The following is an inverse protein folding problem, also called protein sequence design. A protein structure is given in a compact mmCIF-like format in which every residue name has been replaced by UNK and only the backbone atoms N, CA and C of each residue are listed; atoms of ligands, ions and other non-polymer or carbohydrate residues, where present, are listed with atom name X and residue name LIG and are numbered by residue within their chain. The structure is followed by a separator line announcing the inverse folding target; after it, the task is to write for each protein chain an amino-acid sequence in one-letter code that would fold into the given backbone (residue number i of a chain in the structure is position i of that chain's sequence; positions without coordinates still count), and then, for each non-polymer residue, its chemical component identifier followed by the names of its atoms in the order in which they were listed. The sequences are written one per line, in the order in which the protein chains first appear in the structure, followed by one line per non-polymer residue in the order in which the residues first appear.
data_IF_361226407480
#
_entry.id   IF_361226407480
#
_cell.length_a   1.000
_cell.length_b   1.000
_cell.length_c   1.000
_cell.angle_alpha   90.00
_cell.angle_beta   90.00
_cell.angle_gamma   90.00
#
_symmetry.space_group_name_H-M   'P 1'
#
loop_
_entity.id
_entity.type
_entity.pdbx_description
1 polymer ?
#
# COMPACT_ATOMS: atom_id res chain seq x y z
N UNK A 1 16.70 9.93 7.36
CA UNK A 1 16.67 9.82 5.73
C UNK A 1 15.40 10.21 4.98
N UNK A 2 15.04 9.11 3.83
CA UNK A 2 13.83 9.51 3.45
C UNK A 2 12.65 10.75 4.15
N UNK A 3 12.46 10.04 5.50
CA UNK A 3 11.26 10.74 6.68
C UNK A 3 12.17 12.32 6.46
N UNK A 4 13.13 12.15 6.70
CA UNK A 4 13.87 14.17 6.73
C UNK A 4 13.50 14.65 5.40
N UNK A 5 13.41 14.09 4.41
CA UNK A 5 12.92 15.26 3.47
C UNK A 5 11.19 15.13 3.43
N UNK A 6 10.64 13.90 3.97
CA UNK A 6 9.18 14.05 4.00
C UNK A 6 8.85 15.16 5.18
N UNK A 7 9.76 15.02 5.88
CA UNK A 7 9.29 16.13 6.98
C UNK A 7 8.95 17.51 6.59
N UNK A 8 9.83 18.07 5.17
CA UNK A 8 9.83 19.22 4.86
C UNK A 8 8.68 19.26 3.73
N UNK A 9 7.67 18.25 3.29
CA UNK A 9 6.80 18.62 2.80
C UNK A 9 5.49 19.27 3.34
N UNK A 10 4.45 19.76 2.44
CA UNK A 10 3.33 20.38 2.55
C UNK A 10 2.30 19.37 2.72
N UNK A 11 1.88 18.73 4.30
CA UNK A 11 0.81 17.83 4.43
C UNK A 11 -0.66 18.57 4.27
N UNK A 12 -1.05 19.64 4.05
CA UNK A 12 -2.14 20.38 4.25
C UNK A 12 -2.70 20.14 2.95
N UNK A 13 -2.31 19.98 1.63
CA UNK A 13 -2.36 19.63 0.72
C UNK A 13 -2.07 18.73 -0.10
N UNK A 14 -2.43 18.23 -1.20
CA UNK A 14 -1.94 17.08 -2.10
C UNK A 14 -1.30 17.58 -3.45
N UNK A 15 0.06 17.54 -3.37
CA UNK A 15 1.11 17.99 -4.22
C UNK A 15 0.66 17.67 -5.74
N UNK A 16 0.55 18.83 -6.88
CA UNK A 16 0.74 18.40 -8.31
C UNK A 16 0.81 16.89 -8.79
N UNK A 17 2.36 16.49 -8.18
CA UNK A 17 2.79 15.10 -8.39
C UNK A 17 2.18 13.70 -8.18
N UNK A 18 0.85 13.96 -7.66
CA UNK A 18 -0.28 12.87 -7.28
C UNK A 18 -0.84 12.59 -8.64
N UNK A 19 -1.19 12.82 -9.70
CA UNK A 19 -1.34 12.92 -10.31
C UNK A 19 -0.46 13.00 -12.26
N UNK A 20 -0.63 11.80 -12.08
CA UNK A 20 0.77 11.04 -13.13
C UNK A 20 -0.18 9.92 -13.66
N UNK A 21 0.61 10.04 -15.19
CA UNK A 21 0.21 8.67 -16.03
C UNK A 21 1.73 7.68 -16.67
N UNK A 22 1.46 7.06 -16.37
CA UNK A 22 2.92 6.16 -16.82
C UNK A 22 2.70 4.49 -17.06
N UNK A 23 3.98 3.75 -18.03
CA UNK A 23 3.41 2.72 -17.37
C UNK A 23 4.31 1.93 -16.57
N UNK A 24 3.76 0.82 -16.16
CA UNK A 24 4.32 0.01 -14.51
C UNK A 24 5.70 -0.09 -14.94
N UNK A 25 6.32 -0.59 -16.18
CA UNK A 25 7.99 0.17 -16.32
C UNK A 25 8.13 0.88 -15.67
N UNK A 26 8.13 2.26 -16.70
CA UNK A 26 7.92 3.48 -16.50
C UNK A 26 8.25 4.22 -14.78
N UNK A 27 6.91 3.54 -13.94
CA UNK A 27 6.79 4.14 -13.03
C UNK A 27 8.14 3.31 -12.07
N UNK A 28 8.31 2.21 -11.94
CA UNK A 28 9.83 1.12 -11.44
C UNK A 28 11.01 1.58 -11.42
N UNK A 29 11.46 1.95 -12.87
CA UNK A 29 12.55 3.03 -13.12
C UNK A 29 12.52 4.31 -13.04
N UNK A 30 11.75 4.82 -12.50
CA UNK A 30 11.69 6.41 -11.82
C UNK A 30 11.29 6.30 -10.38
N UNK A 31 11.09 5.26 -9.94
CA UNK A 31 10.95 4.89 -8.51
C UNK A 31 12.82 4.39 -8.25
N UNK A 32 13.30 3.38 -8.94
CA UNK A 32 14.54 3.08 -8.72
C UNK A 32 15.63 4.53 -9.21
N UNK A 33 15.69 5.02 -9.98
CA UNK A 33 16.30 6.32 -10.08
C UNK A 33 16.18 7.25 -9.06
N UNK A 34 14.95 7.50 -8.36
CA UNK A 34 14.30 8.50 -7.52
C UNK A 34 15.48 7.85 -6.08
N UNK A 35 14.90 6.88 -5.51
CA UNK A 35 15.32 6.03 -4.71
C UNK A 35 17.18 5.90 -4.56
N UNK A 36 18.11 6.15 -5.48
CA UNK A 36 19.13 6.13 -5.89
C UNK A 36 19.92 7.37 -5.61
N UNK A 37 19.43 8.07 -6.08
CA UNK A 37 19.96 9.37 -6.26
C UNK A 37 19.84 9.87 -4.72
N UNK A 38 18.79 9.93 -4.21
CA UNK A 38 18.53 10.44 -2.87
C UNK A 38 19.15 9.52 -1.57
N UNK A 39 19.53 8.27 -1.92
CA UNK A 39 20.50 7.40 -1.21
C UNK A 39 21.85 8.14 -1.11
N UNK A 40 22.49 8.74 -2.53
CA UNK A 40 23.39 8.94 -2.67
C UNK A 40 23.83 10.76 -2.38
N UNK A 41 22.66 11.40 -2.27
CA UNK A 41 22.97 12.28 -2.02
C UNK A 41 23.18 12.66 -0.33
N UNK A 42 21.93 11.88 0.18
CA UNK A 42 22.33 11.86 2.06
C UNK A 42 23.50 11.23 2.42
N UNK A 43 24.36 10.33 1.68
CA UNK A 43 26.01 9.85 1.76
C UNK A 43 26.73 10.31 1.66
N UNK A 44 26.40 11.66 0.59
CA UNK A 44 27.43 13.08 0.36
C UNK A 44 27.05 13.86 1.10
N UNK A 45 26.19 14.34 1.44
CA UNK A 45 25.76 15.69 1.90
C UNK A 45 24.88 15.64 3.72
N UNK A 46 24.32 14.62 4.24
CA UNK A 46 23.54 14.51 5.15
C UNK A 46 22.54 15.47 5.57
N UNK A 47 22.10 16.07 4.69
CA UNK A 47 20.56 17.00 4.09
C UNK A 47 20.46 16.95 2.37
N UNK A 48 19.17 17.17 2.21
CA UNK A 48 18.37 17.32 0.68
C UNK A 48 17.87 18.95 0.77
N UNK A 49 18.32 18.93 -0.71
CA UNK A 49 17.70 19.98 -1.77
C UNK A 49 16.22 20.09 -1.75
N UNK A 50 15.60 21.44 -1.97
CA UNK A 50 14.93 21.40 -2.62
C UNK A 50 14.45 20.85 -3.58
N UNK A 51 15.42 19.92 -4.76
CA UNK A 51 15.16 19.30 -5.76
C UNK A 51 15.03 17.71 -5.22
N UNK A 52 15.65 17.52 -4.18
CA UNK A 52 15.76 16.06 -3.50
C UNK A 52 14.32 16.27 -2.51
N UNK A 53 14.15 17.08 -1.97
CA UNK A 53 12.75 16.74 -1.37
C UNK A 53 11.51 16.92 -2.71
N UNK A 54 11.34 17.19 -3.79
CA UNK A 54 10.85 16.74 -4.73
C UNK A 54 10.66 15.03 -4.85
N UNK A 55 11.61 15.17 -5.25
CA UNK A 55 12.08 13.59 -5.37
C UNK A 55 11.61 12.59 -4.48
N UNK A 56 11.86 12.81 -3.38
CA UNK A 56 11.22 12.37 -2.00
C UNK A 56 9.70 12.02 -2.30
N UNK A 57 8.95 13.50 -2.62
CA UNK A 57 7.59 13.47 -2.96
C UNK A 57 7.08 12.51 -3.54
N UNK A 58 7.73 12.65 -4.78
CA UNK A 58 7.59 11.44 -5.83
C UNK A 58 7.77 10.14 -5.84
N UNK A 59 8.63 9.52 -5.30
CA UNK A 59 9.26 8.87 -4.81
C UNK A 59 7.87 8.40 -3.49
N UNK A 60 7.82 8.67 -2.64
CA UNK A 60 6.48 8.33 -1.82
C UNK A 60 5.29 8.17 -2.52
N UNK A 61 4.78 8.77 -3.11
CA UNK A 61 3.56 8.70 -3.79
C UNK A 61 3.36 7.33 -5.31
N UNK A 62 4.87 7.40 -5.73
CA UNK A 62 4.77 6.14 -6.54
C UNK A 62 4.93 4.69 -6.16
N UNK A 63 5.65 4.82 -5.08
CA UNK A 63 5.63 3.23 -4.38
C UNK A 63 4.57 2.80 -4.40
N UNK A 64 3.78 3.19 -3.96
CA UNK A 64 2.41 2.55 -3.80
C UNK A 64 2.06 1.79 -4.85
N UNK A 65 2.22 2.07 -6.20
CA UNK A 65 2.04 1.86 -7.69
C UNK A 65 2.23 0.74 -7.42
N UNK A 66 3.70 0.34 -7.45
CA UNK A 66 4.65 -0.89 -7.15
C UNK A 66 3.56 -2.18 -6.95
N UNK A 67 3.30 -1.80 -5.34
CA UNK A 67 2.07 -2.91 -4.70
C UNK A 67 0.74 -2.91 -5.66
N UNK A 68 0.02 -1.74 -5.72
CA UNK A 68 -1.29 -1.91 -6.22
C UNK A 68 -1.23 -2.41 -8.29
N UNK A 69 -0.67 -2.21 -8.67
CA UNK A 69 -0.74 -3.30 -10.10
C UNK A 69 -0.76 -4.36 -9.70
N UNK A 70 0.32 -4.63 -9.08
CA UNK A 70 0.66 -6.21 -8.97
C UNK A 70 -0.86 -6.97 -8.11
N UNK A 71 -1.37 -6.19 -7.06
CA UNK A 71 -2.80 -6.81 -6.43
C UNK A 71 -3.78 -7.03 -7.43
N UNK A 72 -4.02 -5.94 -8.16
CA UNK A 72 -4.87 -6.20 -9.43
C UNK A 72 -5.00 -7.31 -10.34
N UNK A 73 -3.39 -7.25 -10.54
CA UNK A 73 -2.96 -8.17 -11.68
C UNK A 73 -3.60 -9.79 -10.46
N UNK A 74 -2.78 -9.75 -9.45
CA UNK A 74 -3.33 -10.76 -8.81
C UNK A 74 -4.45 -11.76 -8.82
N UNK A 75 -5.24 -10.23 -8.54
CA UNK A 75 -7.40 -10.73 -7.96
C UNK A 75 -8.21 -11.04 -9.73
N UNK A 76 -7.46 -10.32 -10.87
CA UNK A 76 -7.53 -10.95 -12.10
C UNK A 76 -7.23 -12.17 -12.62
N UNK A 77 -6.11 -12.54 -11.97
CA UNK A 77 -5.55 -14.13 -11.98
C UNK A 77 -6.15 -14.98 -11.28
N UNK A 78 -6.92 -14.95 -9.88
CA UNK A 78 -6.85 -15.72 -8.62
C UNK A 78 -8.85 -15.82 -9.42
N UNK A 79 -9.10 -14.96 -9.57
CA UNK A 79 -10.84 -14.87 -10.10
C UNK A 79 -11.43 -14.89 -11.76
N UNK A 80 -10.05 -15.15 -12.24
CA UNK A 80 -10.28 -15.44 -14.08
C UNK A 80 -10.92 -14.41 -14.72
N UNK A 81 -10.56 -13.18 -14.06
CA UNK A 81 -11.27 -12.06 -14.93
C UNK A 81 -9.58 -11.73 -16.27
N UNK A 82 -10.15 -10.83 -17.24
CA UNK A 82 -9.14 -10.65 -18.60
C UNK A 82 -8.13 -10.11 -17.81
N UNK A 83 -6.96 -9.70 -18.32
CA UNK A 83 -5.50 -9.24 -18.00
C UNK A 83 -5.37 -7.84 -19.37
N UNK A 84 -5.85 -6.80 -18.86
CA UNK A 84 -5.81 -5.80 -19.90
C UNK A 84 -4.72 -4.62 -19.74
N UNK A 85 -4.25 -4.18 -20.67
CA UNK A 85 -2.98 -3.03 -20.10
C UNK A 85 -3.30 -1.67 -19.58
N UNK A 86 -4.84 -1.64 -19.46
CA UNK A 86 -4.95 -0.18 -18.67
C UNK A 86 -6.07 -0.09 -18.20
N UNK A 87 -7.06 -1.34 -17.82
CA UNK A 87 -8.08 -1.87 -17.25
C UNK A 87 -8.02 -2.06 -16.39
N UNK A 88 -8.18 -2.15 -15.41
CA UNK A 88 -8.12 -3.47 -13.71
C UNK A 88 -10.15 -3.85 -14.15
N UNK A 89 -10.41 -4.77 -14.51
CA UNK A 89 -11.77 -5.58 -14.31
C UNK A 89 -11.90 -5.38 -12.99
N UNK A 90 -13.27 -5.38 -12.38
CA UNK A 90 -13.98 -5.62 -11.10
C UNK A 90 -14.54 -7.48 -10.80
N UNK A 91 -14.72 -7.53 -9.24
CA UNK A 91 -14.90 -8.76 -9.00
C UNK A 91 -15.93 -9.00 -9.77
N UNK A 92 -17.49 -8.20 -9.95
CA UNK A 92 -18.66 -7.90 -10.43
C UNK A 92 -18.46 -8.74 -11.17
N UNK A 93 -17.70 -8.71 -12.51
CA UNK A 93 -17.43 -9.12 -14.00
C UNK A 93 -16.77 -10.08 -14.15
N UNK A 94 -16.84 -10.78 -12.62
CA UNK A 94 -16.21 -12.55 -13.22
C UNK A 94 -17.27 -12.97 -13.94
N UNK A 95 -18.67 -12.97 -13.10
CA UNK A 95 -19.77 -13.54 -14.06
C UNK A 95 -19.54 -13.60 -15.62
N UNK A 96 -19.30 -12.85 -16.24
CA UNK A 96 -18.91 -12.33 -17.67
C UNK A 96 -17.95 -13.30 -18.20
N UNK A 97 -16.84 -13.47 -17.21
CA UNK A 97 -15.46 -14.07 -18.03
C UNK A 97 -15.37 -15.61 -16.64
N UNK A 98 -14.41 -16.11 -17.52
CA UNK A 98 -14.33 -17.47 -17.08
C UNK A 98 -13.12 -18.01 -17.66
N UNK A 99 -11.89 -17.18 -17.26
CA UNK A 99 -10.72 -17.54 -17.65
C UNK A 99 -9.41 -18.57 -16.97
N UNK A 100 -9.42 -19.46 -17.26
CA UNK A 100 -8.31 -20.61 -16.01
C UNK A 100 -7.28 -19.75 -16.81
N UNK A 101 -6.60 -18.96 -15.96
CA UNK A 101 -4.95 -18.84 -16.24
C UNK A 101 -4.17 -20.25 -15.44
N UNK A 102 -4.72 -20.89 -15.32
CA UNK A 102 -3.98 -21.94 -14.88
C UNK A 102 -3.03 -21.85 -13.41
N UNK A 103 -3.20 -23.04 -12.58
CA UNK A 103 -2.27 -22.90 -11.45
C UNK A 103 -0.88 -22.02 -11.19
N UNK A 104 -0.23 -22.56 -12.23
CA UNK A 104 1.33 -22.14 -12.07
C UNK A 104 1.29 -20.35 -11.90
N UNK A 105 0.07 -19.71 -12.88
CA UNK A 105 -0.14 -18.29 -13.08
C UNK A 105 -0.51 -18.00 -11.76
N UNK A 106 -1.24 -18.43 -11.04
CA UNK A 106 -1.85 -17.88 -9.68
C UNK A 106 -0.94 -17.53 -8.67
N UNK A 107 -0.13 -18.82 -8.59
CA UNK A 107 1.24 -19.19 -7.73
C UNK A 107 2.17 -17.50 -7.84
N UNK A 108 2.54 -17.59 -9.32
CA UNK A 108 2.97 -16.77 -9.85
C UNK A 108 2.86 -15.58 -9.47
N UNK A 109 1.79 -15.01 -9.83
CA UNK A 109 0.81 -13.49 -9.30
C UNK A 109 0.74 -13.51 -7.52
N UNK A 110 0.73 -14.73 -6.95
CA UNK A 110 1.20 -14.41 -5.31
C UNK A 110 2.20 -14.28 -4.70
N UNK A 111 3.39 -14.67 -5.50
CA UNK A 111 4.63 -14.65 -5.08
C UNK A 111 5.22 -13.31 -5.91
N UNK A 112 4.82 -12.66 -7.06
CA UNK A 112 4.59 -11.24 -7.51
C UNK A 112 4.42 -10.21 -6.39
N UNK A 113 3.09 -10.69 -6.12
CA UNK A 113 2.34 -9.70 -5.33
C UNK A 113 3.19 -9.36 -3.74
N UNK A 114 3.54 -10.58 -2.95
CA UNK A 114 4.18 -10.32 -1.68
C UNK A 114 6.22 -9.58 -2.07
N UNK A 115 6.32 -9.87 -3.18
CA UNK A 115 7.49 -9.37 -3.26
C UNK A 115 7.10 -7.58 -4.04
N UNK A 116 6.68 -7.36 -4.53
CA UNK A 116 5.88 -5.96 -4.35
C UNK A 116 5.93 -5.32 -3.23
N UNK A 117 4.91 -5.99 -2.45
CA UNK A 117 5.08 -5.28 -0.92
C UNK A 117 6.53 -5.34 -0.50
N UNK A 118 7.31 -5.79 -0.37
CA UNK A 118 9.10 -6.07 -0.19
C UNK A 118 9.71 -4.81 -1.29
N UNK A 119 9.27 -5.14 -2.31
CA UNK A 119 10.30 -3.81 -3.21
C UNK A 119 9.67 -2.58 -3.04
N UNK A 120 8.67 -2.43 -2.27
CA UNK A 120 8.11 -0.98 -2.17
C UNK A 120 8.61 -0.69 -1.01
N UNK A 121 8.84 -1.55 0.19
CA UNK A 121 9.35 -0.99 1.76
C UNK A 121 10.94 -0.54 1.33
N UNK A 122 11.88 -1.38 0.26
CA UNK A 122 12.99 -1.33 -0.08
C UNK A 122 13.15 0.13 -0.71
N UNK A 123 12.38 0.27 -1.94
CA UNK A 123 12.45 1.72 -2.55
C UNK A 123 12.34 2.80 -1.09
N UNK A 124 11.01 2.35 -0.65
CA UNK A 124 11.32 3.91 0.72
C UNK A 124 12.15 3.82 1.44
N UNK A 125 12.91 2.58 1.94
CA UNK A 125 14.15 2.82 2.96
C UNK A 125 15.45 3.41 2.19
N UNK A 126 15.18 3.72 1.07
CA UNK A 126 16.64 4.24 0.04
C UNK A 126 17.52 3.03 -0.12
N UNK A 127 17.06 1.47 0.15
CA UNK A 127 18.11 1.02 0.05
C UNK A 127 18.81 0.57 -0.77
N UNK A 128 20.10 0.45 -0.77
CA UNK A 128 21.43 -0.17 -1.92
C UNK A 128 20.88 -0.38 -2.90
N UNK A 129 20.52 -2.21 -2.69
CA UNK A 129 20.21 -3.10 -3.38
C UNK A 129 19.02 -3.06 -3.91
N UNK A 130 17.54 -1.91 -3.66
CA UNK A 130 16.85 -1.55 -4.75
C UNK A 130 16.84 -1.40 -6.33
N UNK A 131 17.73 -0.78 -6.52
CA UNK A 131 18.17 -0.83 -8.32
C UNK A 131 18.27 -2.61 -8.97
N UNK A 132 19.06 -3.37 -8.25
CA UNK A 132 19.01 -4.80 -8.67
C UNK A 132 17.72 -5.28 -8.04
N UNK A 133 17.55 -5.41 -7.29
CA UNK A 133 15.87 -6.20 -7.14
C UNK A 133 14.91 -5.62 -8.02
N UNK A 134 14.73 -4.45 -8.18
CA UNK A 134 13.96 -3.80 -9.65
C UNK A 134 14.12 -4.61 -10.69
N UNK A 135 15.34 -4.47 -11.43
CA UNK A 135 15.55 -5.36 -12.36
C UNK A 135 15.26 -6.85 -12.46
N UNK A 136 15.35 -7.95 -12.01
CA UNK A 136 14.90 -8.67 -11.11
C UNK A 136 13.88 -9.25 -11.40
N UNK A 137 12.91 -8.43 -10.65
CA UNK A 137 11.31 -8.35 -10.62
C UNK A 137 10.68 -7.82 -11.28
N UNK A 138 11.48 -6.87 -12.65
CA UNK A 138 10.82 -6.61 -13.76
C UNK A 138 11.31 -7.76 -14.81
N UNK A 139 12.37 -8.34 -14.86
CA UNK A 139 12.87 -10.04 -15.67
C UNK A 139 11.54 -10.69 -15.53
N UNK A 140 10.40 -10.86 -14.27
CA UNK A 140 9.93 -11.84 -13.49
C UNK A 140 8.30 -11.22 -14.20
N UNK A 141 7.97 -9.93 -14.56
CA UNK A 141 6.55 -9.48 -14.77
C UNK A 141 6.31 -9.95 -15.88
N UNK A 142 5.10 -10.11 -16.31
CA UNK A 142 4.85 -10.89 -17.61
C UNK A 142 4.60 -9.10 -18.49
N UNK A 143 4.46 -9.41 -19.72
CA UNK A 143 4.88 -8.33 -20.39
C UNK A 143 3.61 -7.07 -20.67
N UNK A 144 2.52 -7.71 -20.27
CA UNK A 144 1.20 -6.66 -20.36
C UNK A 144 0.99 -6.17 -19.03
N UNK A 145 2.11 -7.00 -18.16
CA UNK A 145 2.11 -5.86 -16.74
C UNK A 145 2.94 -4.71 -16.77
N UNK A 146 3.88 -5.13 -17.71
CA UNK A 146 5.43 -4.31 -17.28
C UNK A 146 4.47 -3.18 -18.31
N UNK A 147 3.55 -3.29 -19.69
CA UNK A 147 2.91 -1.95 -20.13
C UNK A 147 2.03 -1.44 -19.67
N UNK A 148 1.03 -1.91 -18.63
CA UNK A 148 0.40 -1.82 -17.64
C UNK A 148 0.29 0.19 -17.58
N UNK A 149 -0.71 0.59 -17.72
CA UNK A 149 -0.99 2.29 -17.63
C UNK A 149 -0.99 2.41 -16.41
N UNK A 150 -0.52 2.79 -15.62
CA UNK A 150 -1.12 3.19 -13.89
C UNK A 150 -1.13 4.56 -13.96
N UNK A 151 -2.21 4.78 -13.44
CA UNK A 151 -2.81 6.46 -13.35
C UNK A 151 -2.56 6.84 -11.84
N UNK A 152 -1.77 7.83 -11.08
CA UNK A 152 -2.17 8.60 -10.19
C UNK A 152 -3.21 9.45 -10.11
N UNK A 153 -4.08 9.47 -8.90
CA UNK A 153 -4.90 10.22 -8.79
C UNK A 153 -5.07 11.09 -7.42
N UNK A 154 -4.88 12.96 -7.48
CA UNK A 154 -4.87 13.52 -6.47
C UNK A 154 -6.02 13.55 -5.31
N UNK A 155 -5.32 13.34 -4.25
CA UNK A 155 -6.75 12.41 -3.12
C UNK A 155 -6.27 13.26 -1.37
N UNK A 156 -6.54 13.90 -1.15
CA UNK A 156 -6.49 14.48 0.32
C UNK A 156 -6.39 13.72 1.59
N UNK A 157 -7.65 13.18 1.57
CA UNK A 157 -7.45 12.20 2.29
C UNK A 157 -6.13 10.96 2.24
N UNK A 158 -5.75 10.87 1.14
CA UNK A 158 -4.95 9.87 1.59
C UNK A 158 -3.35 10.76 1.78
N UNK A 159 -3.03 11.77 1.16
CA UNK A 159 -2.01 12.29 1.26
C UNK A 159 -2.28 12.87 2.91
N UNK A 160 -3.22 13.68 3.71
CA UNK A 160 -2.97 13.80 4.67
C UNK A 160 -2.87 12.90 5.97
N UNK A 161 -3.56 11.41 5.68
CA UNK A 161 -3.27 9.98 6.69
C UNK A 161 -1.93 9.67 5.78
N UNK A 162 -0.85 10.11 5.28
CA UNK A 162 0.41 9.65 4.99
C UNK A 162 1.01 10.20 5.42
N UNK A 163 1.11 11.05 6.40
CA UNK A 163 1.64 12.12 7.04
C UNK A 163 2.79 11.30 7.57
N UNK A 164 3.81 11.43 7.90
CA UNK A 164 5.47 10.25 8.69
C UNK A 164 5.34 11.00 10.16
N UNK A 165 4.70 12.19 10.37
CA UNK A 165 4.98 12.58 12.41
C UNK A 165 3.43 11.79 12.63
N UNK A 166 2.56 11.86 11.85
CA UNK A 166 1.28 10.88 12.11
C UNK A 166 1.50 9.76 12.15
N UNK A 167 2.15 8.82 11.40
CA UNK A 167 2.49 7.09 11.27
C UNK A 167 3.85 6.79 12.42
N UNK A 168 4.60 7.75 12.49
CA UNK A 168 5.90 7.48 13.37
C UNK A 168 4.68 7.49 15.07
N UNK A 169 3.78 8.42 15.34
CA UNK A 169 3.30 8.59 16.73
C UNK A 169 2.40 7.22 17.02
N UNK A 170 1.59 6.81 15.77
CA UNK A 170 1.01 6.01 15.47
C UNK A 170 2.23 4.97 15.74
N UNK A 171 2.83 4.52 14.95
CA UNK A 171 3.43 3.59 15.34
C UNK A 171 4.62 3.25 16.76
N UNK A 172 4.29 4.12 17.40
CA UNK A 172 4.95 4.09 18.97
C UNK A 172 3.60 3.66 19.93
N UNK A 173 2.41 4.11 19.71
CA UNK A 173 1.69 4.11 20.34
C UNK A 173 1.13 2.71 19.86
N UNK A 174 1.08 2.21 19.07
CA UNK A 174 0.83 0.66 18.57
C UNK A 174 1.91 -0.45 18.98
N UNK A 175 3.22 -0.26 19.17
CA UNK A 175 4.52 -0.54 19.96
C UNK A 175 4.39 -1.38 21.50
N UNK A 176 3.67 0.23 21.92
CA UNK A 176 3.69 0.43 23.12
C UNK A 176 3.00 -0.61 23.89
N UNK A 177 1.21 -0.17 23.60
CA UNK A 177 0.12 -0.80 23.70
C UNK A 177 -0.24 -2.14 23.06
N UNK A 178 0.17 -2.67 22.11
CA UNK A 178 -0.73 -3.87 21.47
C UNK A 178 0.52 -4.47 20.81
N UNK A 179 1.48 -3.80 20.20
CA UNK A 179 2.57 -4.83 19.35
C UNK A 179 2.36 -6.28 18.66
N UNK A 180 1.63 -5.46 17.30
CA UNK A 180 0.70 -6.18 16.21
C UNK A 180 2.34 -7.14 15.84
N UNK A 181 2.12 -8.04 15.43
CA UNK A 181 2.69 -9.52 14.78
C UNK A 181 2.55 -9.10 12.99
N UNK A 182 1.30 -8.39 12.68
CA UNK A 182 1.09 -8.31 11.30
C UNK A 182 0.65 -6.98 11.38
N UNK A 183 0.45 -6.27 10.37
CA UNK A 183 -0.05 -5.37 9.74
C UNK A 183 -0.89 -5.90 8.33
N UNK A 184 -2.16 -5.39 8.28
CA UNK A 184 -2.92 -5.84 7.55
C UNK A 184 -3.98 -4.57 6.71
N UNK A 185 -3.65 -3.88 5.59
CA UNK A 185 -4.31 -2.78 5.32
C UNK A 185 -4.93 -2.60 4.09
N UNK A 186 -6.27 -2.01 3.95
CA UNK A 186 -7.36 -2.02 3.38
C UNK A 186 -7.22 -1.22 1.76
N UNK A 187 -6.30 -2.09 0.91
CA UNK A 187 -6.14 -0.86 -0.06
C UNK A 187 -7.44 -0.30 -0.94
N UNK A 188 -7.36 0.86 -1.71
CA UNK A 188 -6.26 1.26 -2.28
C UNK A 188 -5.58 2.65 -1.08
N UNK A 189 -6.46 3.09 -1.10
CA UNK A 189 -5.47 4.66 0.02
C UNK A 189 -5.29 3.59 1.37
N UNK A 190 -5.13 2.80 1.73
CA UNK A 190 -4.09 2.57 3.19
C UNK A 190 -2.84 2.24 2.39
N UNK A 191 -2.77 1.89 1.32
CA UNK A 191 -1.25 1.39 0.81
C UNK A 191 0.27 2.46 0.93
N UNK A 192 -0.28 3.74 0.63
CA UNK A 192 1.01 4.73 0.88
C UNK A 192 0.87 5.01 2.16
N UNK A 193 0.00 5.02 3.18
CA UNK A 193 0.93 5.15 4.47
C UNK A 193 1.54 3.96 5.44
N UNK A 194 0.75 2.97 4.91
CA UNK A 194 0.67 1.35 5.67
C UNK A 194 2.61 1.20 5.25
N UNK A 195 2.63 1.50 4.30
CA UNK A 195 3.86 0.94 3.94
C UNK A 195 5.35 1.85 4.72
N UNK A 196 4.77 3.07 4.81
CA UNK A 196 5.87 3.59 6.51
C UNK A 196 5.71 3.08 7.71
N UNK A 197 4.47 3.08 8.25
CA UNK A 197 3.79 2.24 9.15
C UNK A 197 4.53 1.02 9.61
N UNK A 198 4.52 0.15 9.02
CA UNK A 198 4.80 -1.15 9.11
C UNK A 198 6.30 -1.10 9.03
N UNK A 199 7.33 -0.30 8.37
CA UNK A 199 8.50 -0.06 8.47
C UNK A 199 8.89 0.28 9.71
N UNK A 200 8.20 1.23 10.33
CA UNK A 200 8.19 2.24 11.37
C UNK A 200 8.29 0.96 12.75
N UNK A 201 6.91 -0.03 12.35
CA UNK A 201 6.50 -0.99 12.87
C UNK A 201 7.19 -2.25 13.39
N UNK A 202 8.09 -2.44 12.42
CA UNK A 202 9.35 -3.83 12.02
C UNK A 202 8.44 -4.96 11.63
N UNK A 203 7.06 -4.95 11.19
CA UNK A 203 6.21 -5.86 11.17
C UNK A 203 5.80 -5.80 9.74
N UNK A 204 5.71 -7.16 9.71
CA UNK A 204 4.95 -8.04 7.89
C UNK A 204 3.59 -7.03 7.36
N UNK A 205 3.68 -6.78 6.55
CA UNK A 205 2.73 -5.68 5.62
C UNK A 205 1.84 -7.13 4.68
N UNK A 206 0.71 -6.75 4.60
CA UNK A 206 0.09 -7.21 3.61
C UNK A 206 -1.40 -6.69 3.15
N UNK A 207 -1.57 -6.75 2.24
CA UNK A 207 -2.85 -6.08 1.77
C UNK A 207 -4.36 -6.46 1.69
N UNK A 208 -5.02 -6.56 1.37
CA UNK A 208 -6.58 -7.07 1.06
C UNK A 208 -7.47 -6.15 0.57
N UNK A 209 -7.38 -5.78 -0.88
CA UNK A 209 -8.44 -4.75 -1.75
C UNK A 209 -9.96 -4.52 -1.06
N UNK A 210 -10.12 -3.79 -0.52
CA UNK A 210 -11.33 -3.19 -0.21
C UNK A 210 -11.21 -1.73 -0.21
N UNK A 211 -12.54 -1.30 -1.38
CA UNK A 211 -12.32 0.56 -1.46
C UNK A 211 -14.27 0.61 -1.38
N UNK A 212 -14.96 1.31 -0.71
CA UNK A 212 -16.46 1.11 -1.08
C UNK A 212 -16.57 2.11 -1.45
N UNK A 213 -15.44 3.31 -1.26
CA UNK A 213 -15.92 4.77 -1.50
C UNK A 213 -15.31 4.68 -3.48
N UNK A 214 -14.35 4.17 -3.77
CA UNK A 214 -13.64 4.66 -5.12
C UNK A 214 -13.89 3.21 -5.97
N UNK A 215 -14.48 2.23 -5.67
CA UNK A 215 -14.79 1.05 -6.38
C UNK A 215 -15.57 0.45 -6.07
N UNK A 216 -16.49 0.54 -5.29
CA UNK A 216 -17.90 -0.06 -4.71
C UNK A 216 -17.75 -1.31 -4.52
N UNK A 217 -16.81 -1.68 -3.90
CA UNK A 217 -16.73 -2.84 -3.30
C UNK A 217 -17.56 -3.33 -2.19
N UNK A 218 -18.62 -4.15 -2.32
CA UNK A 218 -19.69 -4.74 -1.31
C UNK A 218 -18.61 -5.34 -0.22
N UNK A 219 -17.54 -6.00 -0.53
CA UNK A 219 -17.14 -6.69 0.67
C UNK A 219 -15.24 -6.77 0.29
N UNK A 220 -14.12 -7.14 1.28
CA UNK A 220 -12.62 -7.30 0.87
C UNK A 220 -12.60 -8.43 0.07
N UNK A 221 -11.64 -8.19 -0.77
CA UNK A 221 -12.00 -9.40 -1.66
C UNK A 221 -10.61 -9.94 -1.17
N UNK A 222 -11.10 -11.22 -0.65
CA UNK A 222 -10.18 -12.11 0.34
C UNK A 222 -10.31 -13.34 -0.68
N UNK A 223 -8.98 -13.70 -1.22
CA UNK A 223 -8.86 -15.36 -2.12
C UNK A 223 -8.79 -16.34 -0.52
N UNK A 224 -8.48 -17.57 -1.83
CA UNK A 224 -8.08 -18.57 -0.67
C UNK A 224 -6.45 -18.36 -0.73
N UNK A 225 -5.72 -17.91 -1.38
CA UNK A 225 -4.41 -17.53 -1.34
C UNK A 225 -3.56 -16.62 -0.43
N UNK A 226 -4.75 -15.59 0.22
CA UNK A 226 -4.77 -14.49 0.83
C UNK A 226 -4.86 -15.13 2.31
N UNK A 227 -5.96 -16.27 2.47
CA UNK A 227 -6.45 -16.90 3.77
C UNK A 227 -5.26 -17.95 4.05
N UNK A 228 -4.55 -18.74 2.81
CA UNK A 228 -3.24 -19.48 2.91
C UNK A 228 -2.29 -18.73 3.66
N UNK A 229 -2.03 -17.37 2.89
CA UNK A 229 -0.54 -16.90 3.76
C UNK A 229 -0.94 -16.44 4.97
N UNK A 230 -2.15 -15.86 5.15
CA UNK A 230 -2.42 -15.11 6.40
C UNK A 230 -2.88 -16.03 7.80
N UNK A 231 -3.07 -17.90 7.49
CA UNK A 231 -3.04 -18.89 8.21
C UNK A 231 -2.30 -18.91 8.90
N UNK A 232 -0.45 -18.26 8.65
CA UNK A 232 0.73 -18.14 9.57
C UNK A 232 0.67 -17.48 10.54
N UNK A 233 -0.25 -16.20 10.48
CA UNK A 233 -0.23 -15.10 11.90
C UNK A 233 -2.19 -15.82 12.39
N UNK A 234 -2.36 -16.81 12.79
CA UNK A 234 -3.55 -16.85 13.04
C UNK A 234 -4.17 -16.82 14.51
N UNK A 235 -2.93 -17.33 14.91
CA UNK A 235 -2.93 -17.22 16.86
C UNK A 235 -2.50 -15.80 16.91
N UNK A 236 -1.62 -15.19 16.09
CA UNK A 236 -1.54 -13.83 16.32
C UNK A 236 -2.16 -12.63 16.38
N UNK A 237 -1.45 -11.34 16.72
CA UNK A 237 -2.02 -9.68 17.08
C UNK A 237 -2.04 -9.62 15.52
N UNK A 238 -3.31 -9.06 14.94
CA UNK A 238 -3.28 -8.49 13.95
C UNK A 238 -3.42 -6.74 13.83
N UNK A 239 -3.03 -5.81 13.59
CA UNK A 239 -3.63 -4.84 13.36
C UNK A 239 -4.29 -4.57 11.90
N UNK A 240 -5.37 -4.34 12.09
CA UNK A 240 -6.24 -4.00 10.70
C UNK A 240 -6.45 -2.49 10.39
N UNK A 241 -5.33 -1.72 9.54
CA UNK A 241 -5.42 -0.39 9.40
C UNK A 241 -6.26 0.30 8.04
N UNK A 242 -6.56 1.20 7.87
CA UNK A 242 -7.16 1.63 7.11
C UNK A 242 -6.39 3.69 7.34
N UNK A 243 -6.43 4.13 6.07
CA UNK A 243 -5.59 5.41 6.16
C UNK A 243 -6.70 6.52 6.64
N UNK A 244 -8.36 6.62 6.10
CA UNK A 244 -8.84 7.57 6.30
C UNK A 244 -10.37 7.13 6.78
N UNK A 245 -10.91 7.33 8.33
CA UNK A 245 -12.25 6.72 8.85
C UNK A 245 -13.30 8.03 8.86
N UNK A 246 -13.53 8.31 7.87
CA UNK A 246 -14.73 9.50 8.06
C UNK A 246 -16.47 8.55 8.38
N UNK A 247 -16.84 7.61 7.72
CA UNK A 247 -17.52 7.08 8.46
C UNK A 247 -17.93 5.90 9.36
N UNK A 248 -16.55 5.25 8.76
CA UNK A 248 -16.19 4.06 10.06
C UNK A 248 -16.78 2.32 8.97
N UNK A 249 -17.84 2.72 8.26
CA UNK A 249 -17.96 1.63 7.90
C UNK A 249 -17.19 1.21 6.74
N UNK A 250 -16.42 0.87 6.12
CA UNK A 250 -14.65 0.15 5.52
C UNK A 250 -14.27 -0.60 6.50
N UNK A 251 -13.59 0.26 7.61
CA UNK A 251 -12.93 0.06 8.89
C UNK A 251 -13.21 -1.32 9.47
N UNK A 252 -15.07 -0.76 9.63
CA UNK A 252 -15.64 -1.61 10.22
C UNK A 252 -16.21 -3.50 9.69
N UNK A 253 -16.70 -3.29 8.79
CA UNK A 253 -16.63 -3.92 7.40
C UNK A 253 -15.29 -5.11 7.15
N UNK A 254 -14.32 -4.22 7.23
CA UNK A 254 -12.61 -4.83 6.99
C UNK A 254 -12.62 -5.86 8.36
N UNK A 255 -12.80 -5.23 9.27
CA UNK A 255 -12.44 -6.10 10.88
C UNK A 255 -13.06 -6.93 11.13
N UNK A 256 -14.54 -6.78 10.75
CA UNK A 256 -15.82 -8.06 10.81
C UNK A 256 -15.25 -9.11 9.86
N UNK A 257 -14.39 -9.24 8.53
CA UNK A 257 -14.11 -10.26 7.72
C UNK A 257 -13.21 -10.95 8.01
N UNK A 258 -11.98 -9.84 8.71
CA UNK A 258 -10.78 -10.20 9.22
C UNK A 258 -10.32 -11.19 10.10
N UNK A 259 -11.00 -10.17 10.87
CA UNK A 259 -10.85 -10.84 12.91
C UNK A 259 -11.17 -12.65 12.74
N UNK A 260 -11.51 -12.88 11.73
CA UNK A 260 -11.78 -14.81 12.28
C UNK A 260 -10.53 -15.35 11.88
N UNK A 261 -9.65 -14.18 10.76
CA UNK A 261 -8.11 -14.87 10.67
C UNK A 261 -7.25 -15.17 11.27
N UNK A 262 -7.12 -14.44 12.68
CA UNK A 262 -6.23 -13.75 13.90
C UNK A 262 -6.47 -14.12 15.00
N UNK A 263 -5.84 -14.77 16.34
CA UNK A 263 -6.00 -14.74 17.63
C UNK A 263 -6.56 -13.23 17.99
N UNK A 264 -5.96 -12.20 17.96
CA UNK A 264 -6.83 -10.82 18.54
C UNK A 264 -6.19 -9.73 16.98
N UNK A 265 -7.39 -8.50 16.77
CA UNK A 265 -7.35 -8.13 15.84
C UNK A 265 -7.74 -6.25 16.50
N UNK A 266 -7.16 -5.52 16.40
CA UNK A 266 -7.48 -4.14 16.78
C UNK A 266 -7.13 -3.15 15.66
N UNK A 267 -8.30 -2.55 15.55
CA UNK A 267 -8.52 -1.58 14.23
C UNK A 267 -7.78 -0.16 14.45
N UNK A 268 -7.26 0.51 12.84
CA UNK A 268 -5.73 1.22 13.10
C UNK A 268 -6.55 2.20 11.94
N UNK A 269 -6.31 3.39 12.44
CA UNK A 269 -6.14 4.46 11.26
C UNK A 269 -5.52 5.46 11.78
N UNK A 270 -5.25 6.19 10.74
CA UNK A 270 -4.30 7.63 10.63
C UNK A 270 -4.87 8.99 11.09
N UNK A 271 -6.40 9.33 10.50
CA UNK A 271 -7.23 10.00 10.59
C UNK A 271 -8.35 9.51 10.69
N UNK A 272 -9.45 10.13 12.01
CA UNK A 272 -10.66 9.73 12.18
C UNK A 272 -10.90 11.55 11.94
N UNK A 273 -12.06 11.23 11.57
CA UNK A 273 -12.81 12.10 11.59
C UNK A 273 -13.84 12.61 12.83
N UNK A 274 -14.12 13.82 13.25
CA UNK A 274 -14.80 14.10 14.69
C UNK A 274 -16.17 13.32 14.91
N UNK A 275 -16.89 13.40 13.82
CA UNK A 275 -17.96 13.28 13.16
C UNK A 275 -18.57 11.81 12.97
N UNK A 276 -17.21 10.97 12.57
CA UNK A 276 -17.52 9.03 12.66
C UNK A 276 -18.28 8.29 14.21
N UNK A 277 -19.20 7.46 13.66
CA UNK A 277 -19.63 6.95 14.39
C UNK A 277 -18.59 5.88 14.66
N UNK A 278 -17.41 5.36 14.37
CA UNK A 278 -17.08 4.23 14.27
C UNK A 278 -15.28 5.45 15.53
N UNK A 279 -15.32 4.77 16.43
CA UNK A 279 -14.35 4.85 16.95
C UNK A 279 -13.26 3.44 16.69
N UNK A 280 -12.13 3.48 16.09
CA UNK A 280 -10.77 2.62 15.86
C UNK A 280 -10.21 2.65 17.32
N UNK A 281 -9.24 1.44 17.45
CA UNK A 281 -8.60 1.20 18.83
C UNK A 281 -7.38 2.21 18.76
N UNK A 282 -6.73 2.24 17.53
CA UNK A 282 -5.46 3.42 17.66
C UNK A 282 -5.43 4.09 16.44
N UNK A 283 -5.85 5.57 16.81
CA UNK A 283 -5.94 6.31 16.10
C UNK A 283 -5.03 7.85 15.84
N UNK A 284 -4.17 7.67 14.92
CA UNK A 284 -3.29 8.66 14.91
C UNK A 284 -3.36 9.92 14.65
N UNK A 285 -4.28 10.69 14.50
CA UNK A 285 -4.85 11.94 14.72
C UNK A 285 -6.75 11.96 14.21
N UNK A 286 -7.14 12.65 15.35
CA UNK A 286 -8.51 13.00 15.25
C UNK A 286 -8.69 14.40 14.52
N UNK A 287 -9.64 14.34 13.20
CA UNK A 287 -9.57 15.64 12.74
C UNK A 287 -11.21 16.22 13.09
N UNK A 288 -11.28 17.62 13.19
CA UNK A 288 -12.53 18.79 13.36
C UNK A 288 -12.58 19.20 12.43
N UNK A 289 -13.39 18.79 11.34
CA UNK A 289 -13.44 19.72 10.60
C UNK A 289 -14.21 21.04 10.49
#
# INVERSE_FOLDING_TARGET
MLIDALNAADWSSPPAQMEFQCSYQDLLETVSSDSASLCETWEKQGSYSPEDIGKAIRLYIMAPGIVNVVLNYKICVEHGLPLHPSVYYELKEAKNYRIDHGLPAVEGANRLFRESILLARKALALDRQFPILEKEFLQRLPLNLRRFIYTGIRDSYTWKGSEPAILLRLAGTLRQDYDPAIVVAAAHGAIMPSLLLADFLERPLYFIRFSMFKRHDEEPIISFSDKAWLSGFSTSRAALYDEDVAGGRTLSLFAQRLAPLFGEVKTVCSIRHAGSSLRPDFIGRTWWD
#
